data_IF_029375404409
#
_entry.id   IF_029375404409
#
_cell.length_a   1.000
_cell.length_b   1.000
_cell.length_c   1.000
_cell.angle_alpha   90.00
_cell.angle_beta   90.00
_cell.angle_gamma   90.00
#
_symmetry.space_group_name_H-M   'P 1'
#
loop_
_entity.id
_entity.type
_entity.pdbx_description
1 polymer ?
#
# COMPACT_ATOMS: atom_id res chain seq x y z
N UNK A 1 -23.90 7.00 -31.23
CA UNK A 1 -23.17 7.00 -32.70
C UNK A 1 -22.06 7.61 -32.03
N UNK A 2 -21.14 7.53 -32.71
CA UNK A 2 -19.95 8.40 -33.07
C UNK A 2 -20.34 9.47 -33.64
N UNK A 3 -19.56 10.72 -33.09
CA UNK A 3 -20.12 12.00 -33.78
C UNK A 3 -19.49 12.04 -35.18
N UNK A 4 -19.57 13.28 -35.97
CA UNK A 4 -18.75 13.43 -37.05
C UNK A 4 -17.17 13.65 -37.24
N UNK A 5 -16.80 13.89 -35.57
CA UNK A 5 -15.02 14.07 -35.54
C UNK A 5 -14.39 12.57 -34.95
N UNK A 6 -15.48 11.57 -34.97
CA UNK A 6 -14.73 10.05 -34.26
C UNK A 6 -14.22 9.92 -33.30
N UNK A 7 -14.53 10.67 -32.54
CA UNK A 7 -14.11 10.89 -30.98
C UNK A 7 -15.25 10.14 -30.10
N UNK A 8 -15.15 9.25 -29.68
CA UNK A 8 -16.31 8.67 -28.77
C UNK A 8 -16.20 9.21 -27.80
N UNK A 9 -17.78 9.79 -27.47
CA UNK A 9 -18.03 10.56 -25.81
C UNK A 9 -17.75 10.14 -25.14
N UNK A 10 -16.98 10.61 -24.21
CA UNK A 10 -16.68 10.36 -22.41
C UNK A 10 -17.76 10.14 -21.82
N UNK A 11 -19.49 9.74 -22.43
CA UNK A 11 -20.22 9.89 -21.61
C UNK A 11 -20.48 8.22 -21.25
N UNK A 12 -20.10 7.13 -21.52
CA UNK A 12 -21.09 6.36 -21.25
C UNK A 12 -19.91 5.07 -20.69
N UNK A 13 -19.36 5.44 -19.58
CA UNK A 13 -18.91 4.49 -18.84
C UNK A 13 -19.85 4.00 -17.79
N UNK A 14 -20.46 3.02 -17.65
CA UNK A 14 -21.25 2.36 -16.65
C UNK A 14 -20.97 2.27 -15.62
N UNK A 15 -20.98 2.59 -14.15
CA UNK A 15 -19.68 2.42 -13.36
C UNK A 15 -20.74 1.30 -12.51
N UNK A 16 -20.59 0.09 -12.52
CA UNK A 16 -21.33 -1.27 -11.63
C UNK A 16 -22.06 -0.32 -10.44
N UNK A 17 -23.38 -0.14 -10.44
CA UNK A 17 -24.54 -0.29 -9.46
C UNK A 17 -25.10 1.09 -9.00
N UNK A 18 -24.80 2.04 -9.07
CA UNK A 18 -24.76 3.35 -8.73
C UNK A 18 -24.93 4.13 -10.47
N UNK A 19 -25.91 5.17 -10.16
CA UNK A 19 -25.93 6.17 -11.50
C UNK A 19 -25.09 7.37 -10.92
N UNK A 20 -25.00 8.14 -12.15
CA UNK A 20 -24.47 9.42 -11.88
C UNK A 20 -24.73 10.33 -10.76
N UNK A 21 -26.51 10.34 -10.93
CA UNK A 21 -26.55 11.19 -9.97
C UNK A 21 -27.05 10.56 -8.56
N UNK A 22 -27.25 8.53 -8.48
CA UNK A 22 -26.88 9.00 -6.86
C UNK A 22 -25.91 8.76 -6.09
N UNK A 23 -24.57 9.16 -7.10
CA UNK A 23 -23.17 9.28 -6.47
C UNK A 23 -23.63 10.75 -5.84
N UNK A 24 -24.13 11.92 -7.04
CA UNK A 24 -24.01 13.28 -6.87
C UNK A 24 -24.47 12.91 -5.49
N UNK A 25 -25.96 12.58 -5.28
CA UNK A 25 -26.39 13.09 -4.13
C UNK A 25 -25.94 12.36 -2.69
N UNK A 26 -25.17 11.24 -2.76
CA UNK A 26 -24.24 10.86 -1.96
C UNK A 26 -23.61 12.06 -1.11
N UNK A 27 -23.59 11.20 0.26
CA UNK A 27 -22.20 12.24 1.24
C UNK A 27 -21.00 12.09 0.49
N UNK A 28 -20.37 12.96 0.23
CA UNK A 28 -18.88 12.88 -0.52
C UNK A 28 -18.12 12.69 0.24
N UNK A 29 -18.18 12.79 2.15
CA UNK A 29 -17.18 12.14 2.60
C UNK A 29 -16.72 10.13 2.35
N UNK A 30 -18.06 9.59 2.19
CA UNK A 30 -18.08 8.20 1.79
C UNK A 30 -17.05 8.21 0.93
N UNK A 31 -16.58 8.93 -0.12
CA UNK A 31 -15.69 8.91 -0.84
C UNK A 31 -14.13 9.31 -0.90
N UNK A 32 -14.03 9.81 0.53
CA UNK A 32 -12.63 11.05 0.86
C UNK A 32 -11.37 9.92 1.14
N UNK A 33 -10.92 9.46 0.41
CA UNK A 33 -9.44 8.33 0.43
C UNK A 33 -9.17 8.67 1.91
N UNK A 34 -8.56 7.51 2.15
CA UNK A 34 -7.98 6.94 3.36
C UNK A 34 -7.08 6.15 2.92
N UNK A 35 -6.02 5.59 4.31
CA UNK A 35 -5.42 4.60 4.24
C UNK A 35 -3.81 5.07 3.12
N UNK A 36 -3.34 5.90 2.71
CA UNK A 36 -2.79 6.01 1.44
C UNK A 36 -1.85 5.52 1.62
N UNK A 37 -0.84 4.86 0.92
CA UNK A 37 0.08 4.35 0.66
C UNK A 37 1.20 4.02 -0.54
N UNK A 38 1.97 4.22 -0.39
CA UNK A 38 3.02 3.83 -1.57
C UNK A 38 3.46 2.86 -1.41
N UNK A 39 4.07 1.93 -3.02
CA UNK A 39 5.27 0.69 -2.70
C UNK A 39 5.74 0.95 -3.95
N UNK A 40 7.42 0.60 -3.90
CA UNK A 40 7.44 0.19 -5.48
C UNK A 40 7.16 -1.13 -5.72
N UNK A 41 6.64 -0.69 -7.18
CA UNK A 41 5.93 -1.98 -7.99
C UNK A 41 7.10 -2.38 -8.55
N UNK A 42 7.95 -1.98 -9.28
CA UNK A 42 9.12 -1.97 -9.77
C UNK A 42 10.02 -0.87 -9.96
N UNK A 43 10.84 -1.45 -9.23
CA UNK A 43 11.85 -0.14 -8.59
C UNK A 43 12.91 -0.15 -9.69
N UNK A 44 13.45 -1.24 -10.70
CA UNK A 44 14.10 -1.36 -11.68
C UNK A 44 13.65 -0.19 -12.92
N UNK A 45 12.89 -0.65 -12.78
CA UNK A 45 11.50 0.82 -13.70
C UNK A 45 11.53 2.15 -13.61
N UNK A 46 11.23 2.06 -12.13
CA UNK A 46 10.83 3.21 -11.49
C UNK A 46 8.85 3.34 -11.71
N UNK A 47 9.01 2.19 -11.41
CA UNK A 47 6.93 1.68 -11.07
C UNK A 47 6.75 2.08 -9.85
N UNK A 48 6.02 2.87 -9.66
CA UNK A 48 5.44 3.29 -8.51
C UNK A 48 3.94 2.46 -8.49
N UNK A 49 3.76 1.84 -7.21
CA UNK A 49 2.18 1.81 -7.02
C UNK A 49 1.77 2.25 -5.75
N UNK A 50 0.35 2.69 -6.13
CA UNK A 50 -0.39 3.19 -4.75
C UNK A 50 -1.50 2.65 -4.18
N UNK A 51 -2.11 3.38 -3.18
CA UNK A 51 -2.99 2.05 -2.68
C UNK A 51 -3.84 3.04 -1.93
N UNK A 52 -5.06 3.39 -1.84
CA UNK A 52 -6.11 3.95 -1.01
C UNK A 52 -7.25 3.10 -0.59
N UNK A 53 -7.95 3.67 0.25
CA UNK A 53 -9.51 3.10 0.72
C UNK A 53 -10.57 4.47 0.62
N UNK A 54 -11.64 3.81 0.14
CA UNK A 54 -12.90 4.65 0.33
C UNK A 54 -13.97 3.81 1.24
N UNK A 55 -14.90 4.22 1.95
CA UNK A 55 -15.76 4.01 2.70
C UNK A 55 -17.07 3.16 1.74
N UNK A 56 -17.50 3.94 0.30
CA UNK A 56 -18.17 3.62 -0.69
C UNK A 56 -17.76 2.96 -1.71
N UNK A 57 -18.43 2.45 -2.54
CA UNK A 57 -17.74 2.42 -3.77
C UNK A 57 -17.54 3.30 -4.83
N UNK A 58 -16.24 3.45 -5.37
CA UNK A 58 -15.93 4.80 -6.00
C UNK A 58 -16.10 5.13 -7.12
N UNK A 59 -16.66 5.67 -7.82
CA UNK A 59 -16.86 6.07 -9.39
C UNK A 59 -16.58 6.65 -10.21
N UNK A 60 -15.17 7.15 -10.31
CA UNK A 60 -14.15 7.13 -10.83
C UNK A 60 -12.87 6.86 -9.93
N UNK A 61 -12.07 6.48 -8.96
CA UNK A 61 -11.17 6.42 -8.47
C UNK A 61 -9.75 6.44 -9.82
N UNK A 62 -8.68 7.57 -9.63
CA UNK A 62 -7.60 8.05 -10.41
C UNK A 62 -6.53 8.98 -9.26
N UNK A 63 -5.60 8.72 -9.87
CA UNK A 63 -4.62 9.06 -9.22
C UNK A 63 -4.02 10.32 -10.78
N UNK A 64 -3.90 11.64 -9.77
CA UNK A 64 -3.31 12.32 -10.19
C UNK A 64 -2.00 13.22 -10.01
N UNK A 65 -0.98 13.17 -11.29
CA UNK A 65 0.27 12.84 -10.91
C UNK A 65 1.14 14.17 -11.78
N UNK A 66 1.93 14.97 -11.62
CA UNK A 66 2.55 15.53 -12.36
C UNK A 66 4.04 16.04 -11.61
N UNK A 67 4.38 15.97 -12.75
CA UNK A 67 5.95 16.54 -12.59
C UNK A 67 6.48 17.91 -12.31
N UNK A 68 7.05 18.73 -11.45
CA UNK A 68 7.01 19.92 -10.60
C UNK A 68 7.80 20.91 -11.34
N UNK A 69 9.09 20.04 -12.09
CA UNK A 69 9.70 20.99 -13.06
C UNK A 69 9.35 21.27 -14.48
N UNK A 70 8.67 19.98 -15.19
CA UNK A 70 8.02 20.30 -16.59
C UNK A 70 6.57 20.86 -16.55
N UNK A 71 6.10 20.53 -15.56
CA UNK A 71 4.60 20.50 -15.18
C UNK A 71 3.49 20.10 -15.93
N UNK A 72 4.15 18.47 -16.36
CA UNK A 72 3.39 17.54 -17.39
C UNK A 72 2.87 16.72 -16.15
N UNK A 73 0.62 16.95 -16.89
CA UNK A 73 0.62 16.00 -15.91
C UNK A 73 0.58 14.63 -16.24
N UNK A 74 0.14 13.83 -15.72
CA UNK A 74 -0.68 12.37 -15.91
C UNK A 74 -2.07 11.71 -15.20
N UNK A 75 -3.16 11.34 -15.34
CA UNK A 75 -3.89 10.69 -14.15
C UNK A 75 -3.79 9.43 -15.16
N UNK A 76 -4.14 8.56 -14.06
CA UNK A 76 -4.34 6.89 -13.79
C UNK A 76 -5.55 6.78 -13.34
N UNK A 77 -6.11 5.80 -14.24
CA UNK A 77 -7.69 4.98 -13.62
C UNK A 77 -7.07 4.15 -12.63
N UNK A 78 -7.35 4.20 -11.66
CA UNK A 78 -7.32 3.32 -10.54
C UNK A 78 -8.27 1.63 -10.58
N UNK A 79 -7.75 0.67 -10.38
CA UNK A 79 -8.75 -0.36 -9.99
C UNK A 79 -9.21 -0.21 -8.40
N UNK A 80 -10.33 -0.72 -8.43
CA UNK A 80 -10.57 -1.38 -7.18
C UNK A 80 -11.53 -2.30 -6.63
N UNK A 81 -11.29 -3.06 -5.34
CA UNK A 81 -11.80 -4.26 -5.09
C UNK A 81 -12.59 -4.05 -3.86
N UNK A 82 -13.77 -4.59 -4.12
CA UNK A 82 -14.66 -4.76 -2.28
C UNK A 82 -14.06 -5.75 -0.99
N UNK A 83 -13.89 -4.98 -0.69
CA UNK A 83 -13.53 -5.71 0.98
C UNK A 83 -14.00 -5.75 2.34
N UNK A 84 -14.12 -7.21 2.92
CA UNK A 84 -14.93 -7.17 3.84
C UNK A 84 -14.28 -6.96 5.54
N UNK A 85 -14.39 -6.56 6.09
CA UNK A 85 -13.80 -6.01 7.26
C UNK A 85 -14.82 -5.78 8.44
N UNK A 86 -14.53 -5.44 9.39
CA UNK A 86 -15.37 -5.32 10.67
C UNK A 86 -14.79 -3.77 11.50
N UNK A 87 -15.99 -3.47 12.43
CA UNK A 87 -15.29 -2.42 13.33
C UNK A 87 -16.39 -2.88 14.70
N UNK A 88 -15.32 -2.56 16.03
CA UNK A 88 -15.08 -2.74 16.78
C UNK A 88 -16.68 -1.72 17.60
N UNK A 89 -17.96 -1.98 18.03
CA UNK A 89 -18.91 -1.10 18.56
C UNK A 89 -19.39 -1.66 19.99
N UNK A 90 -19.00 -1.08 20.67
CA UNK A 90 -20.14 -1.73 21.93
C UNK A 90 -19.26 -2.77 22.42
N UNK A 91 -18.39 -3.25 21.92
CA UNK A 91 -17.48 -4.65 22.58
C UNK A 91 -18.44 -5.70 21.34
N UNK A 92 -18.61 -5.39 20.43
CA UNK A 92 -19.50 -6.34 19.04
C UNK A 92 -18.41 -6.43 18.30
N UNK A 93 -18.26 -7.20 17.21
CA UNK A 93 -18.05 -6.88 16.08
C UNK A 93 -18.87 -6.36 15.12
N UNK A 94 -18.49 -5.48 14.00
CA UNK A 94 -19.61 -5.01 13.29
C UNK A 94 -19.38 -5.47 11.97
N UNK A 95 -19.78 -5.97 10.98
CA UNK A 95 -19.24 -6.12 9.77
C UNK A 95 -19.23 -4.90 8.69
N UNK A 96 -18.44 -4.18 8.13
CA UNK A 96 -18.44 -3.50 7.34
C UNK A 96 -17.79 -4.05 6.12
N UNK A 97 -17.59 -2.95 4.62
CA UNK A 97 -17.53 -2.69 3.81
C UNK A 97 -16.44 -1.70 3.06
N UNK A 98 -15.47 -2.19 2.98
CA UNK A 98 -14.52 -1.03 2.11
C UNK A 98 -13.99 -1.12 1.14
N UNK A 99 -13.82 -0.19 -0.01
CA UNK A 99 -12.98 -0.32 -1.33
C UNK A 99 -11.70 -0.24 -0.72
N UNK A 100 -10.68 -1.05 -1.36
CA UNK A 100 -9.54 -0.69 -1.90
C UNK A 100 -8.84 -0.31 -2.75
N UNK A 101 -8.87 0.99 -3.51
CA UNK A 101 -8.41 1.61 -4.92
C UNK A 101 -6.94 1.49 -4.72
N UNK A 102 -6.76 1.17 -6.24
CA UNK A 102 -4.95 0.52 -6.76
C UNK A 102 -4.87 1.52 -8.14
N UNK A 103 -3.40 2.34 -8.21
CA UNK A 103 -3.02 2.59 -8.95
C UNK A 103 -1.55 2.33 -9.17
N UNK A 104 -0.94 2.05 -10.43
CA UNK A 104 0.37 2.09 -10.61
C UNK A 104 1.15 3.18 -12.33
N UNK A 105 1.89 3.70 -12.35
CA UNK A 105 2.50 4.25 -12.75
C UNK A 105 3.86 4.11 -13.00
N UNK A 106 4.48 4.52 -14.29
CA UNK A 106 6.46 4.40 -14.17
C UNK A 106 6.65 5.98 -14.28
N UNK A 107 7.34 6.39 -13.41
CA UNK A 107 7.77 7.13 -13.62
C UNK A 107 9.09 7.71 -13.62
N UNK A 108 9.93 9.16 -14.22
CA UNK A 108 11.16 9.48 -14.90
C UNK A 108 11.79 9.47 -13.17
N UNK A 109 13.23 8.86 -13.11
CA UNK A 109 13.92 8.51 -11.85
C UNK A 109 14.77 9.97 -11.23
N UNK A 110 14.79 9.93 -10.12
CA UNK A 110 15.81 10.96 -9.43
C UNK A 110 14.36 12.75 -9.98
N UNK A 111 13.12 12.52 -10.31
CA UNK A 111 12.63 13.43 -10.40
C UNK A 111 11.41 13.81 -9.36
N UNK A 112 11.20 15.27 -8.95
CA UNK A 112 10.45 15.43 -7.93
C UNK A 112 8.72 15.69 -8.71
N UNK A 113 7.62 15.39 -8.04
CA UNK A 113 6.17 15.09 -8.55
C UNK A 113 5.55 15.17 -7.68
N UNK A 114 4.38 16.00 -7.69
CA UNK A 114 3.62 16.11 -6.87
C UNK A 114 2.21 15.34 -7.37
N UNK A 115 1.07 14.59 -6.55
CA UNK A 115 0.28 13.88 -6.63
C UNK A 115 -0.69 13.88 -5.78
N UNK A 116 -1.88 13.37 -6.23
CA UNK A 116 -2.94 13.21 -5.06
C UNK A 116 -3.79 11.96 -5.70
N UNK A 117 -4.84 11.35 -4.82
CA UNK A 117 -5.67 10.20 -5.32
C UNK A 117 -6.75 10.95 -4.55
N UNK A 118 -7.56 10.00 -5.48
CA UNK A 118 -9.49 10.54 -5.25
C UNK A 118 -10.51 10.09 -6.31
N UNK A 119 -11.62 10.71 -6.09
CA UNK A 119 -12.52 10.11 -7.32
C UNK A 119 -12.84 11.59 -8.43
N UNK A 120 -12.73 11.13 -9.80
CA UNK A 120 -13.12 12.83 -10.63
C UNK A 120 -14.21 13.01 -10.55
N UNK A 121 -15.23 12.19 -10.64
CA UNK A 121 -16.23 12.78 -10.97
C UNK A 121 -17.19 13.39 -9.65
N UNK A 122 -16.94 12.94 -8.06
CA UNK A 122 -17.13 13.41 -6.89
C UNK A 122 -16.14 14.33 -6.40
N UNK A 123 -15.28 14.97 -7.21
CA UNK A 123 -13.97 16.25 -6.98
C UNK A 123 -13.84 15.94 -5.66
N UNK A 124 -13.70 14.77 -4.53
CA UNK A 124 -12.98 14.27 -3.29
C UNK A 124 -11.80 13.42 -3.96
N UNK A 125 -10.81 14.23 -3.13
CA UNK A 125 -9.34 13.99 -3.38
C UNK A 125 -8.62 14.66 -1.92
N UNK A 126 -7.46 13.42 -2.04
CA UNK A 126 -6.47 14.15 -0.50
C UNK A 126 -5.68 15.48 -0.85
N UNK A 127 -4.77 15.60 -0.50
CA UNK A 127 -4.08 16.71 0.12
C UNK A 127 -3.08 16.85 -0.99
N UNK A 128 -2.49 17.35 -1.93
CA UNK A 128 -1.49 17.33 -2.74
C UNK A 128 -0.05 17.30 -1.82
N UNK A 129 0.15 15.68 -2.59
CA UNK A 129 1.67 15.22 -1.73
C UNK A 129 3.27 15.51 -2.80
N UNK A 130 3.72 16.09 -2.51
CA UNK A 130 5.13 15.97 -3.20
C UNK A 130 6.25 14.80 -2.77
N UNK A 131 6.58 13.99 -3.80
CA UNK A 131 7.51 13.05 -3.50
C UNK A 131 8.52 13.23 -4.66
N UNK A 132 9.82 12.81 -4.23
CA UNK A 132 10.72 12.13 -4.86
C UNK A 132 11.52 10.89 -5.46
N UNK A 133 11.32 10.59 -6.87
CA UNK A 133 11.24 9.30 -7.29
C UNK A 133 13.11 8.75 -6.92
N UNK A 134 12.85 7.19 -6.71
CA UNK A 134 14.22 6.55 -6.63
C UNK A 134 15.01 6.99 -8.29
N UNK A 135 16.32 6.47 -8.02
CA UNK A 135 17.01 6.68 -8.63
C UNK A 135 17.56 5.48 -9.51
N UNK A 136 17.35 5.50 -11.04
CA UNK A 136 17.42 4.16 -11.50
C UNK A 136 18.83 3.51 -11.37
N UNK A 137 20.19 3.81 -11.42
CA UNK A 137 20.90 3.32 -10.96
C UNK A 137 21.45 3.89 -9.76
N UNK A 138 21.98 3.68 -8.69
CA UNK A 138 22.75 4.12 -7.89
C UNK A 138 24.29 3.68 -7.61
N UNK A 139 25.14 4.33 -7.60
CA UNK A 139 26.71 3.61 -7.61
C UNK A 139 27.02 4.13 -6.20
N UNK A 140 26.20 5.16 -5.39
CA UNK A 140 26.33 6.02 -4.24
C UNK A 140 25.61 5.09 -3.07
N UNK A 141 26.08 4.91 -2.06
CA UNK A 141 25.52 4.23 -0.67
C UNK A 141 24.24 5.25 -0.87
N UNK A 142 23.26 3.93 -0.46
CA UNK A 142 21.80 4.72 0.22
C UNK A 142 21.41 3.87 1.42
N UNK A 143 20.23 4.13 1.49
CA UNK A 143 19.69 3.83 3.18
C UNK A 143 18.54 3.31 2.79
N UNK A 144 18.04 2.16 3.25
CA UNK A 144 16.35 1.55 3.75
C UNK A 144 16.29 1.41 5.12
N UNK A 145 15.13 1.54 5.14
CA UNK A 145 14.62 1.43 7.35
C UNK A 145 13.97 0.21 7.04
N UNK A 146 14.11 -1.15 8.12
CA UNK A 146 13.62 -2.08 8.06
C UNK A 146 12.82 -1.61 9.51
N UNK A 147 11.66 -1.96 9.73
CA UNK A 147 10.33 -1.68 10.98
C UNK A 147 10.02 -3.30 10.77
N UNK A 148 9.42 -3.43 12.31
CA UNK A 148 8.52 -4.67 12.30
C UNK A 148 7.55 -4.58 13.59
N UNK A 149 6.57 -5.30 13.65
CA UNK A 149 5.63 -5.11 15.23
C UNK A 149 5.41 -3.93 15.35
N UNK A 150 4.62 -2.92 14.76
CA UNK A 150 4.09 -1.73 15.38
C UNK A 150 2.73 -2.16 15.99
N UNK A 151 2.42 -3.18 15.40
CA UNK A 151 1.30 -3.41 16.25
C UNK A 151 0.06 -2.79 16.84
N UNK A 152 -0.22 -1.70 15.65
CA UNK A 152 -0.59 -0.57 16.20
C UNK A 152 -2.33 -0.81 16.49
N UNK A 153 -2.65 -0.29 17.64
CA UNK A 153 -3.96 -0.42 18.12
C UNK A 153 -4.97 0.18 17.99
N UNK A 154 -6.19 0.04 18.09
CA UNK A 154 -7.58 1.13 17.96
C UNK A 154 -7.34 1.97 19.31
N UNK A 155 -7.82 3.25 19.54
CA UNK A 155 -8.14 3.94 20.49
C UNK A 155 -8.18 3.32 21.57
N UNK A 156 -7.30 3.20 22.80
CA UNK A 156 -6.74 2.50 24.18
C UNK A 156 -7.92 3.28 25.14
N UNK A 157 -9.14 2.72 25.31
CA UNK A 157 -10.11 3.27 26.13
C UNK A 157 -9.39 3.56 27.60
N UNK A 158 -8.52 3.24 28.11
CA UNK A 158 -7.98 3.48 29.40
C UNK A 158 -7.07 4.19 29.87
N UNK A 159 -6.89 5.49 29.12
CA UNK A 159 -5.96 6.50 28.95
C UNK A 159 -4.29 5.68 28.71
N UNK A 160 -3.98 4.57 28.66
CA UNK A 160 -3.11 4.11 28.03
C UNK A 160 -2.24 4.66 26.38
N UNK A 161 -1.21 5.38 26.48
CA UNK A 161 -0.74 5.74 24.81
C UNK A 161 -1.26 4.01 23.99
N UNK A 162 -1.50 4.72 23.02
CA UNK A 162 -1.90 3.44 21.73
C UNK A 162 -0.51 3.21 21.56
N UNK A 163 -0.46 1.71 21.05
CA UNK A 163 0.88 1.56 20.16
C UNK A 163 1.40 2.16 19.00
N UNK A 164 0.38 2.75 18.41
CA UNK A 164 0.47 3.57 16.90
C UNK A 164 0.99 4.85 17.48
N UNK A 165 1.37 5.40 18.60
CA UNK A 165 1.89 6.52 18.56
C UNK A 165 3.30 6.55 19.14
N UNK A 166 4.14 4.64 19.21
CA UNK A 166 5.43 5.13 18.85
C UNK A 166 5.92 4.58 17.24
N UNK A 167 4.98 3.90 16.57
CA UNK A 167 5.46 3.38 15.28
C UNK A 167 5.44 5.33 14.72
N UNK A 168 4.52 6.24 14.86
CA UNK A 168 4.57 7.50 14.78
C UNK A 168 5.81 8.17 15.28
N UNK A 169 6.28 7.88 16.18
CA UNK A 169 7.56 8.65 16.63
C UNK A 169 9.05 7.82 15.33
N UNK A 170 8.45 6.43 15.43
CA UNK A 170 9.52 6.03 14.43
C UNK A 170 9.23 6.41 13.46
N UNK A 171 7.97 6.49 12.35
CA UNK A 171 8.43 7.18 11.22
C UNK A 171 8.25 9.01 11.33
N UNK A 172 8.35 9.39 11.93
CA UNK A 172 8.92 11.14 11.91
C UNK A 172 10.04 10.83 12.09
N UNK A 173 11.10 9.99 12.78
CA UNK A 173 12.32 10.26 12.93
C UNK A 173 13.13 9.59 11.47
N UNK A 174 12.60 8.61 10.37
CA UNK A 174 12.98 8.63 9.28
C UNK A 174 11.86 9.21 8.63
N UNK A 175 11.35 10.14 8.31
CA UNK A 175 10.96 11.18 7.81
C UNK A 175 11.73 12.33 7.98
N UNK A 176 12.51 12.76 8.96
CA UNK A 176 13.00 13.23 9.37
C UNK A 176 15.17 13.44 8.77
N UNK A 177 15.03 12.25 8.46
CA UNK A 177 16.25 11.55 8.23
C UNK A 177 16.66 11.77 6.23
N UNK A 178 17.46 11.72 5.94
CA UNK A 178 17.84 12.29 4.67
C UNK A 178 18.62 11.02 4.33
N UNK A 179 18.05 10.81 2.63
CA UNK A 179 18.58 9.47 1.95
C UNK A 179 18.09 8.01 1.96
N UNK A 180 16.64 8.22 3.11
CA UNK A 180 15.93 6.85 3.00
C UNK A 180 15.25 6.88 1.79
N UNK A 181 15.63 5.54 1.05
CA UNK A 181 14.75 5.14 0.07
C UNK A 181 13.17 4.81 -0.54
N UNK A 182 13.44 3.68 1.18
CA UNK A 182 11.86 2.94 0.92
C UNK A 182 12.32 2.21 2.71
N UNK A 183 11.02 2.05 3.12
CA UNK A 183 10.70 0.78 4.65
C UNK A 183 10.54 -0.01 4.06
N UNK A 184 11.10 -0.82 4.71
CA UNK A 184 10.82 -2.78 4.62
C UNK A 184 10.05 -3.05 5.87
N UNK A 185 8.80 -2.91 5.74
CA UNK A 185 8.25 -3.35 7.25
C UNK A 185 7.80 -5.20 7.34
N UNK A 186 8.04 -5.83 8.20
CA UNK A 186 8.25 -7.14 7.91
C UNK A 186 7.20 -7.84 9.00
N UNK A 187 6.15 -7.18 9.06
CA UNK A 187 4.28 -7.68 8.94
C UNK A 187 4.24 -7.13 10.83
N UNK A 188 3.13 -7.48 11.46
CA UNK A 188 2.36 -7.00 12.44
C UNK A 188 2.18 -5.55 12.96
N UNK A 189 1.75 -5.23 11.32
CA UNK A 189 1.56 -3.84 11.51
C UNK A 189 0.52 -3.26 12.28
N UNK A 190 -0.76 -3.81 12.30
CA UNK A 190 -1.86 -4.05 13.67
C UNK A 190 -2.00 -4.84 14.12
N UNK A 191 -2.71 -4.83 15.33
CA UNK A 191 -2.58 -5.56 16.50
C UNK A 191 -3.70 -6.91 15.55
N UNK A 192 -4.94 -6.65 15.21
CA UNK A 192 -5.89 -6.69 14.78
C UNK A 192 -6.38 -6.43 13.40
N UNK A 193 -5.72 -6.93 12.05
CA UNK A 193 -5.97 -6.80 10.58
C UNK A 193 -7.71 -6.68 10.28
N UNK A 194 -8.41 -7.53 11.09
CA UNK A 194 -9.70 -7.93 10.70
C UNK A 194 -10.58 -6.26 11.01
N UNK A 195 -9.90 -4.88 11.69
CA UNK A 195 -10.87 -3.92 12.14
C UNK A 195 -9.90 -2.95 11.24
N UNK A 196 -10.79 -2.37 10.32
CA UNK A 196 -10.60 -1.19 9.69
C UNK A 196 -9.87 0.03 10.47
N UNK A 197 -10.36 0.35 11.68
CA UNK A 197 -10.03 1.22 12.53
C UNK A 197 -8.72 1.48 12.78
N UNK A 198 -8.02 -0.01 13.15
CA UNK A 198 -6.68 0.27 13.84
C UNK A 198 -5.83 0.50 11.85
N UNK A 199 -6.51 0.21 11.05
CA UNK A 199 -5.57 0.39 9.90
C UNK A 199 -5.58 1.66 9.48
N UNK A 200 -7.15 2.41 9.56
CA UNK A 200 -7.01 4.09 9.67
C UNK A 200 -6.07 4.59 10.92
N UNK A 201 -5.88 4.24 12.12
CA UNK A 201 -4.97 4.74 12.57
C UNK A 201 -4.49 4.72 12.53
N UNK A 202 -3.34 3.88 12.12
CA UNK A 202 -1.71 3.90 11.40
C UNK A 202 -1.75 4.62 10.37
N UNK A 203 -2.20 4.19 9.45
CA UNK A 203 -2.32 4.81 7.95
C UNK A 203 -2.23 6.72 8.05
N UNK A 204 -3.70 6.86 8.31
CA UNK A 204 -3.65 8.05 8.46
C UNK A 204 -3.49 8.85 9.33
N UNK A 205 -3.06 8.54 10.43
CA UNK A 205 -1.77 9.63 11.54
C UNK A 205 -0.81 9.77 11.08
N UNK A 206 -0.39 8.70 10.03
CA UNK A 206 0.99 8.59 9.67
C UNK A 206 1.12 9.09 8.29
N UNK A 207 -0.20 9.74 7.48
CA UNK A 207 -0.07 10.16 5.94
C UNK A 207 0.56 11.08 5.21
N UNK A 208 1.22 12.06 6.38
CA UNK A 208 2.19 12.86 6.30
C UNK A 208 4.09 12.02 6.06
N UNK A 209 4.30 10.77 6.05
CA UNK A 209 5.18 10.15 6.05
C UNK A 209 5.13 9.12 4.86
N UNK A 210 3.78 8.25 5.23
CA UNK A 210 3.92 6.85 4.23
C UNK A 210 2.95 7.63 3.06
N UNK A 211 2.78 8.30 2.69
CA UNK A 211 2.24 9.16 1.45
C UNK A 211 3.67 9.72 0.88
N UNK A 212 5.23 9.79 1.34
CA UNK A 212 6.40 10.32 0.87
C UNK A 212 6.92 8.77 0.33
N UNK A 213 7.39 8.37 1.34
CA UNK A 213 8.48 7.00 1.65
C UNK A 213 7.56 5.43 0.61
N UNK A 214 8.00 4.70 0.04
CA UNK A 214 7.13 3.75 -0.14
C UNK A 214 7.64 3.08 0.56
N UNK A 215 6.47 2.12 0.82
CA UNK A 215 6.76 0.74 1.97
C UNK A 215 6.71 -0.35 1.63
N UNK A 216 7.69 -1.15 1.81
CA UNK A 216 7.68 -2.93 1.30
C UNK A 216 7.19 -3.96 2.35
N UNK A 217 5.78 -4.14 2.51
CA UNK A 217 5.30 -4.68 3.68
C UNK A 217 5.20 -5.95 3.30
N UNK A 218 5.40 -7.28 4.47
CA UNK A 218 5.36 -8.39 4.35
C UNK A 218 4.16 -8.77 5.50
N UNK A 219 3.31 -9.86 4.87
CA UNK A 219 1.99 -10.23 6.13
C UNK A 219 3.07 -10.88 7.60
N UNK A 220 2.61 -10.36 8.84
CA UNK A 220 2.93 -11.10 10.11
C UNK A 220 1.98 -11.74 10.15
N UNK A 221 1.80 -12.26 11.82
CA UNK A 221 1.12 -13.33 12.19
C UNK A 221 -0.15 -12.59 12.77
N UNK A 222 -0.13 -11.29 13.37
CA UNK A 222 -1.50 -10.63 13.25
C UNK A 222 -1.81 -9.93 11.96
N UNK A 223 -1.50 -9.98 11.00
CA UNK A 223 -2.50 -10.04 9.51
C UNK A 223 -3.27 -11.37 8.82
N UNK A 224 -2.47 -12.50 9.26
CA UNK A 224 -3.10 -13.88 8.36
C UNK A 224 -3.64 -15.05 9.63
N UNK A 225 -3.52 -15.09 10.48
CA UNK A 225 -3.78 -16.15 11.35
C UNK A 225 -5.33 -15.51 11.62
N UNK A 226 -6.40 -16.32 12.61
CA UNK A 226 -7.61 -16.07 13.43
C UNK A 226 -7.93 -14.39 13.79
N UNK A 227 -6.95 -13.92 13.58
CA UNK A 227 -7.16 -12.23 14.21
C UNK A 227 -7.59 -11.44 12.39
N UNK A 228 -7.54 -12.04 11.62
CA UNK A 228 -7.40 -11.16 10.53
C UNK A 228 -8.24 -11.63 9.37
N UNK A 229 -8.60 -10.84 8.29
CA UNK A 229 -8.65 -10.74 6.60
C UNK A 229 -7.41 -11.52 6.08
N UNK A 230 -7.63 -12.30 4.78
CA UNK A 230 -6.85 -12.81 3.95
C UNK A 230 -5.85 -11.69 3.28
N UNK A 231 -5.07 -11.76 3.38
CA UNK A 231 -3.74 -10.66 2.77
C UNK A 231 -4.17 -9.18 2.86
N UNK A 232 -4.51 -8.78 4.16
CA UNK A 232 -4.71 -7.21 4.17
C UNK A 232 -3.86 -6.57 4.09
N UNK A 233 -2.69 -6.97 4.64
CA UNK A 233 -1.56 -5.99 4.20
C UNK A 233 -1.08 -5.80 2.88
N UNK A 234 -1.11 -6.79 2.43
CA UNK A 234 -1.20 -6.29 0.73
C UNK A 234 -2.89 -5.25 0.07
N UNK A 235 -3.33 -5.69 0.23
CA UNK A 235 -4.33 -4.15 0.21
C UNK A 235 -4.20 -3.23 0.56
N UNK A 236 -3.37 -2.97 1.69
CA UNK A 236 -3.12 -1.77 2.57
C UNK A 236 -2.07 -0.94 1.51
N UNK A 237 -0.91 -1.61 1.77
CA UNK A 237 0.52 -1.50 1.60
C UNK A 237 1.27 -1.58 0.23
N UNK A 238 0.82 -2.46 -0.59
CA UNK A 238 1.38 -3.30 -1.37
C UNK A 238 0.51 -3.62 -2.61
N UNK A 239 0.74 -2.77 -3.76
CA UNK A 239 0.33 -2.67 -4.88
C UNK A 239 0.42 -3.77 -5.90
N UNK A 240 -0.29 -4.67 -5.98
CA UNK A 240 0.36 -5.53 -7.22
C UNK A 240 1.58 -5.90 -7.27
N UNK A 241 2.51 -5.90 -6.81
CA UNK A 241 3.84 -6.05 -6.33
C UNK A 241 3.97 -7.55 -6.49
N UNK A 242 4.37 -8.41 -7.69
CA UNK A 242 4.48 -9.81 -8.02
C UNK A 242 4.96 -10.41 -6.74
N UNK A 243 3.78 -11.23 -6.92
CA UNK A 243 3.85 -12.05 -5.70
C UNK A 243 2.91 -13.64 -5.65
N UNK A 244 3.72 -14.25 -4.82
CA UNK A 244 3.03 -15.64 -4.40
C UNK A 244 1.83 -15.62 -3.53
N UNK A 245 0.73 -15.68 -3.54
CA UNK A 245 -0.03 -15.93 -2.54
C UNK A 245 -0.45 -17.18 -1.98
N UNK A 246 -0.85 -17.27 -0.62
CA UNK A 246 -0.80 -18.56 0.04
C UNK A 246 -1.86 -18.53 0.91
N UNK A 247 -2.00 -19.84 1.60
CA UNK A 247 -3.25 -19.77 2.41
C UNK A 247 -3.45 -18.41 3.36
N UNK A 248 -2.34 -18.35 3.52
CA UNK A 248 -1.54 -17.60 5.18
C UNK A 248 -0.93 -16.60 4.49
N UNK A 249 -1.39 -15.41 3.84
CA UNK A 249 -0.39 -14.38 3.32
C UNK A 249 0.22 -14.36 1.71
N UNK A 250 0.61 -14.42 1.63
CA UNK A 250 2.32 -13.65 1.10
C UNK A 250 3.62 -13.80 0.99
N UNK A 251 4.54 -14.18 -0.19
CA UNK A 251 5.73 -13.99 -0.40
C UNK A 251 6.35 -13.31 -1.87
N UNK A 252 7.24 -12.54 -1.80
CA UNK A 252 7.65 -11.94 -3.03
C UNK A 252 9.28 -11.49 -3.00
N UNK A 253 9.82 -11.25 -4.34
CA UNK A 253 11.02 -10.54 -4.29
C UNK A 253 10.57 -8.99 -5.17
N UNK A 254 11.83 -8.10 -4.52
CA UNK A 254 12.41 -6.82 -5.56
C UNK A 254 13.27 -6.67 -5.20
N UNK A 255 13.81 -5.83 -6.20
CA UNK A 255 15.16 -5.24 -6.47
C UNK A 255 15.39 -3.39 -6.60
N UNK A 256 16.29 -3.42 -5.89
CA UNK A 256 17.11 -2.19 -6.05
C UNK A 256 18.61 -1.83 -5.83
N UNK A 257 19.04 -1.29 -7.21
CA UNK A 257 20.33 -1.37 -7.43
C UNK A 257 20.98 -2.44 -7.36
N UNK A 258 21.80 -2.93 -6.49
CA UNK A 258 22.58 -4.21 -6.55
C UNK A 258 21.96 -5.34 -5.63
N UNK A 259 20.79 -5.08 -5.21
CA UNK A 259 20.40 -5.79 -3.73
C UNK A 259 19.39 -5.97 -4.09
N UNK A 260 18.77 -7.42 -4.24
CA UNK A 260 17.57 -8.23 -4.34
C UNK A 260 16.99 -8.57 -2.35
N UNK A 261 16.05 -8.08 -2.13
CA UNK A 261 14.95 -8.37 -1.28
C UNK A 261 14.38 -9.59 -1.19
N UNK A 262 14.50 -10.73 -0.60
CA UNK A 262 13.57 -11.91 -0.66
C UNK A 262 12.71 -11.40 0.63
N UNK A 263 11.43 -10.78 0.64
CA UNK A 263 10.37 -11.36 1.24
C UNK A 263 9.49 -12.75 1.29
N UNK A 264 9.97 -13.39 2.59
CA UNK A 264 9.46 -14.69 2.83
C UNK A 264 8.35 -14.85 3.74
N UNK A 265 7.20 -15.54 3.46
CA UNK A 265 6.27 -16.26 4.79
C UNK A 265 6.56 -17.13 5.51
N UNK A 266 6.85 -16.35 6.38
CA UNK A 266 7.27 -17.31 7.50
C UNK A 266 5.91 -17.89 8.37
N UNK A 267 4.86 -17.32 8.10
CA UNK A 267 3.20 -17.93 8.83
C UNK A 267 3.05 -19.49 8.01
N UNK A 268 3.77 -19.27 6.81
CA UNK A 268 3.58 -20.78 6.66
C UNK A 268 4.67 -21.86 6.42
N UNK A 269 4.93 -21.90 7.77
CA UNK A 269 6.01 -22.98 8.07
C UNK A 269 5.50 -24.75 8.29
N UNK A 270 6.04 -25.58 7.48
CA UNK A 270 5.87 -27.16 7.52
C UNK A 270 6.91 -26.93 9.16
N UNK A 271 6.48 -26.92 10.03
CA UNK A 271 6.97 -27.75 11.52
C UNK A 271 8.21 -26.08 11.48
N UNK A 272 9.30 -26.14 11.58
CA UNK A 272 10.21 -25.48 11.67
C UNK A 272 10.69 -25.03 10.00
N UNK A 273 10.35 -25.13 8.97
CA UNK A 273 11.09 -25.25 7.45
C UNK A 273 9.75 -24.12 6.85
N UNK A 274 10.36 -23.54 5.92
CA UNK A 274 9.67 -23.45 4.51
C UNK A 274 8.51 -24.46 3.89
N UNK A 275 7.58 -24.30 3.39
CA UNK A 275 6.87 -25.33 2.92
C UNK A 275 7.67 -25.33 1.44
N UNK A 276 7.85 -26.59 0.49
CA UNK A 276 8.20 -26.80 -0.55
C UNK A 276 8.16 -25.73 -1.76
N UNK A 277 6.86 -25.31 -1.97
CA UNK A 277 7.00 -24.19 -3.21
C UNK A 277 7.80 -23.04 -2.70
N UNK A 278 7.76 -22.55 -1.86
CA UNK A 278 8.09 -21.26 -1.02
C UNK A 278 9.86 -21.77 -0.79
N UNK A 279 10.12 -22.67 -1.03
CA UNK A 279 11.71 -23.27 -0.39
C UNK A 279 11.89 -22.97 -2.49
N UNK A 280 11.56 -23.96 -3.11
CA UNK A 280 11.97 -23.70 -4.63
C UNK A 280 12.22 -22.59 -5.27
N UNK A 281 11.13 -21.83 -4.63
CA UNK A 281 11.13 -20.21 -5.24
C UNK A 281 11.88 -19.78 -4.93
N UNK A 282 12.41 -19.57 -3.54
CA UNK A 282 13.30 -18.91 -3.22
C UNK A 282 14.87 -19.39 -3.82
N UNK A 283 14.81 -20.45 -3.69
CA UNK A 283 16.36 -20.72 -4.28
C UNK A 283 15.96 -20.32 -6.13
N UNK A 284 14.93 -20.20 -6.74
CA UNK A 284 15.39 -19.76 -7.93
C UNK A 284 15.34 -18.34 -8.55
N UNK A 285 14.66 -17.31 -7.26
CA UNK A 285 15.33 -16.34 -6.80
C UNK A 285 16.92 -15.99 -6.64
N UNK A 286 17.22 -16.42 -5.91
CA UNK A 286 18.80 -16.83 -5.88
C UNK A 286 19.63 -17.00 -6.98
N UNK A 287 18.91 -17.90 -8.19
CA UNK A 287 20.06 -18.10 -9.01
C UNK A 287 20.17 -16.91 -10.33
N UNK A 288 18.64 -15.92 -10.17
CA UNK A 288 18.71 -15.33 -11.22
C UNK A 288 19.57 -14.37 -11.46
N UNK A 289 20.48 -14.09 -10.38
CA UNK A 289 21.62 -12.52 -10.47
C UNK A 289 23.01 -12.83 -10.10
N UNK A 290 23.71 -12.27 -10.63
CA UNK A 290 24.91 -12.17 -9.71
C UNK A 290 25.07 -10.74 -8.46
N UNK A 291 23.89 -10.84 -7.90
CA UNK A 291 24.01 -9.47 -7.17
C UNK A 291 24.25 -9.75 -5.65
N UNK A 292 24.66 -8.54 -4.93
CA UNK A 292 24.81 -8.37 -3.64
C UNK A 292 23.01 -9.21 -3.09
N UNK A 293 23.45 -10.39 -2.74
CA UNK A 293 22.13 -10.67 -1.61
C UNK A 293 21.85 -10.18 -0.54
N UNK A 294 20.78 -9.15 -0.15
CA UNK A 294 20.35 -8.81 1.24
C UNK A 294 19.12 -10.06 1.53
N UNK A 295 19.40 -11.24 2.13
CA UNK A 295 18.01 -12.02 2.73
C UNK A 295 17.37 -11.54 3.85
N UNK A 296 16.64 -10.79 3.64
CA UNK A 296 15.59 -10.05 4.51
C UNK A 296 14.66 -11.25 5.03
N UNK A 297 15.53 -12.15 5.60
CA UNK A 297 14.64 -13.15 6.43
C UNK A 297 14.49 -12.60 7.76
N UNK A 298 13.29 -12.26 8.63
CA UNK A 298 12.96 -11.76 9.61
C UNK A 298 11.53 -12.98 9.72
N UNK A 299 12.42 -13.90 10.65
CA UNK A 299 11.15 -14.50 11.22
C UNK A 299 10.20 -13.61 12.57
N UNK A 300 9.13 -13.62 12.37
CA UNK A 300 8.30 -13.37 13.59
C UNK A 300 8.25 -14.77 14.13
N UNK A 301 9.09 -15.11 15.08
CA UNK A 301 9.16 -16.55 15.96
C UNK A 301 8.42 -15.21 17.12
N UNK A 302 7.20 -16.51 17.66
CA UNK A 302 6.01 -15.93 18.06
C UNK A 302 7.01 -17.73 19.27
#
# INVERSE_FOLDING_TARGET
MPDASGKKSETDTFVFGKTLEEYKNSDPSLYSPDCLTMSLYDAENCVYGFTWNTDSEPARPILQIRDKLSGEEKTVHADFTMVDSLKSENGSDVPITYYSCKAKIELTPDTRYIYSVGDKYLSVYTDETEIKTIKAFESETWKFVHVSDSQAEGNVQDGGVGTGVYFSRVLKSIGEASDIRFIVHTGDVVEYSKYQSYWKNVLDENFRYLSKIPVMAKSGNHETTYKCGKNETFNRFCYNIPKQETELGFYYSFSYGDVKFIMLNTNRLNGTKLTSDQYDWMENELKTKNELLLLCIILCIQ
#
